data_IF_015371585983
#
_entry.id   IF_015371585983
#
_cell.length_a   1.000
_cell.length_b   1.000
_cell.length_c   1.000
_cell.angle_alpha   90.00
_cell.angle_beta   90.00
_cell.angle_gamma   90.00
#
_symmetry.space_group_name_H-M   'P 1'
#
loop_
_entity.id
_entity.type
_entity.pdbx_description
1 polymer ?
#
# COMPACT_ATOMS: atom_id res chain seq x y z
N UNK A 1 34.83 5.62 -4.71
CA UNK A 1 34.41 5.45 -5.65
C UNK A 1 34.78 6.73 -6.41
N UNK A 2 36.09 6.25 -7.55
CA UNK A 2 36.92 7.67 -8.19
C UNK A 2 35.82 8.07 -9.47
N UNK A 3 35.98 9.38 -9.48
CA UNK A 3 35.31 9.95 -10.81
C UNK A 3 35.55 9.51 -12.10
N UNK A 4 36.85 8.51 -12.40
CA UNK A 4 36.59 7.87 -13.21
C UNK A 4 35.80 6.86 -13.98
N UNK A 5 35.14 6.36 -13.04
CA UNK A 5 34.11 5.02 -13.12
C UNK A 5 32.26 5.21 -13.76
N UNK A 6 32.42 6.55 -14.18
CA UNK A 6 31.38 7.54 -14.15
C UNK A 6 31.32 6.73 -15.70
N UNK A 7 31.68 6.65 -16.70
CA UNK A 7 31.65 6.53 -18.34
C UNK A 7 31.49 5.26 -18.55
N UNK A 8 31.45 4.04 -17.84
CA UNK A 8 31.61 2.63 -18.20
C UNK A 8 30.39 2.19 -18.84
N UNK A 9 28.93 2.67 -19.06
CA UNK A 9 28.36 2.58 -19.49
C UNK A 9 27.35 3.05 -20.81
N UNK A 10 27.98 3.31 -21.86
CA UNK A 10 27.20 3.25 -23.22
C UNK A 10 27.69 3.47 -24.34
N UNK A 11 27.75 2.23 -24.98
CA UNK A 11 28.09 2.33 -26.51
C UNK A 11 29.59 2.36 -27.25
N UNK A 12 29.91 1.36 -27.66
CA UNK A 12 31.43 1.18 -27.92
C UNK A 12 31.83 2.22 -28.90
N UNK A 13 33.09 2.63 -28.27
CA UNK A 13 34.49 2.76 -29.44
C UNK A 13 35.34 3.52 -28.31
N UNK A 14 36.04 2.43 -27.93
CA UNK A 14 37.72 2.99 -27.13
C UNK A 14 38.09 3.76 -28.64
N UNK A 15 38.50 4.97 -28.43
CA UNK A 15 38.93 6.03 -29.08
C UNK A 15 39.95 6.29 -28.19
N UNK A 16 41.47 5.62 -28.00
CA UNK A 16 42.55 6.08 -27.73
C UNK A 16 42.93 7.16 -27.86
N UNK A 17 42.68 8.16 -28.62
CA UNK A 17 42.86 9.21 -28.88
C UNK A 17 42.13 10.80 -28.00
N UNK A 18 40.93 10.04 -27.68
CA UNK A 18 40.17 11.38 -26.93
C UNK A 18 40.56 10.56 -25.31
N UNK A 19 40.68 9.41 -24.86
CA UNK A 19 41.10 9.99 -23.59
C UNK A 19 42.81 10.13 -23.23
N UNK A 20 43.77 10.19 -24.68
CA UNK A 20 44.92 10.60 -24.15
C UNK A 20 44.39 12.22 -24.50
N UNK A 21 43.97 12.79 -25.00
CA UNK A 21 43.91 14.43 -25.08
C UNK A 21 43.26 14.96 -23.91
N UNK A 22 42.31 14.13 -23.26
CA UNK A 22 42.04 14.17 -22.15
C UNK A 22 42.99 14.02 -20.51
N UNK A 23 43.65 13.51 -20.74
CA UNK A 23 44.87 13.46 -20.10
C UNK A 23 45.72 14.72 -19.88
N UNK A 24 46.14 14.88 -21.14
CA UNK A 24 47.12 15.82 -21.28
C UNK A 24 46.18 17.50 -21.01
N UNK A 25 44.95 17.39 -20.93
CA UNK A 25 44.38 18.74 -20.76
C UNK A 25 44.23 18.83 -18.81
N UNK A 26 44.34 17.51 -18.42
CA UNK A 26 44.38 17.60 -16.79
C UNK A 26 45.74 17.63 -16.02
N UNK A 27 46.64 18.02 -16.94
CA UNK A 27 48.10 17.87 -16.90
C UNK A 27 48.81 19.50 -16.70
N UNK A 28 48.42 20.19 -17.02
CA UNK A 28 48.63 21.88 -16.50
C UNK A 28 48.46 21.79 -15.29
N UNK A 29 49.50 21.65 -14.32
CA UNK A 29 50.31 21.81 -13.42
C UNK A 29 51.24 23.10 -13.36
N UNK A 30 50.86 23.91 -12.41
CA UNK A 30 51.68 25.19 -12.31
C UNK A 30 53.27 25.04 -11.76
N UNK A 31 54.35 25.13 -12.37
CA UNK A 31 55.86 24.67 -12.41
C UNK A 31 55.94 25.35 -10.64
N UNK A 32 56.64 24.29 -10.33
CA UNK A 32 56.87 24.82 -8.99
C UNK A 32 57.53 26.37 -8.64
N UNK A 33 58.72 27.09 -9.68
CA UNK A 33 59.19 27.79 -9.54
C UNK A 33 57.65 28.93 -10.09
N UNK A 34 56.69 28.69 -10.35
CA UNK A 34 55.94 30.19 -10.71
C UNK A 34 55.08 29.80 -9.07
N UNK A 35 54.32 28.72 -8.67
CA UNK A 35 54.18 28.80 -7.60
C UNK A 35 55.09 29.19 -6.26
N UNK A 36 56.29 28.98 -6.70
CA UNK A 36 57.18 29.62 -5.75
C UNK A 36 56.83 31.26 -5.44
N UNK A 37 57.13 31.76 -6.90
CA UNK A 37 56.80 33.45 -7.44
C UNK A 37 55.47 33.89 -7.18
N UNK A 38 54.78 33.21 -7.10
CA UNK A 38 52.83 33.73 -6.59
C UNK A 38 53.24 33.95 -5.48
N UNK A 39 53.74 32.85 -4.38
CA UNK A 39 53.60 32.89 -2.86
C UNK A 39 54.81 33.87 -2.76
N UNK A 40 55.61 34.27 -3.12
CA UNK A 40 56.33 35.56 -3.05
C UNK A 40 55.90 36.68 -2.62
N UNK A 41 55.04 36.99 -4.01
CA UNK A 41 54.52 37.94 -4.61
C UNK A 41 53.01 38.16 -3.53
N UNK A 42 52.01 36.48 -2.84
CA UNK A 42 51.26 37.34 -2.23
C UNK A 42 51.63 37.68 -0.88
N UNK A 43 53.08 36.93 -0.48
CA UNK A 43 53.56 37.21 0.90
C UNK A 43 54.26 38.58 1.40
N UNK A 44 54.09 39.21 0.49
CA UNK A 44 54.88 40.64 -0.40
C UNK A 44 53.12 41.40 -0.35
N UNK A 45 52.49 41.22 -0.79
CA UNK A 45 51.34 41.97 -0.59
C UNK A 45 50.53 41.71 1.06
N UNK A 46 50.52 41.04 1.58
CA UNK A 46 49.85 40.70 2.69
C UNK A 46 50.69 41.18 3.80
N UNK A 47 52.20 41.37 3.62
CA UNK A 47 53.14 42.56 4.93
C UNK A 47 52.88 44.03 4.33
N UNK A 48 51.87 44.42 3.17
CA UNK A 48 51.72 45.65 2.77
C UNK A 48 50.18 45.96 3.08
N UNK A 49 49.42 45.00 3.61
CA UNK A 49 47.89 45.20 4.21
C UNK A 49 47.46 44.42 5.12
N UNK A 50 48.50 44.65 6.70
CA UNK A 50 48.21 44.04 7.64
C UNK A 50 46.13 44.02 7.87
N UNK A 51 45.90 42.58 7.78
CA UNK A 51 44.04 42.89 8.37
C UNK A 51 44.20 43.28 9.99
N UNK A 52 43.70 44.54 9.93
CA UNK A 52 43.66 44.95 11.48
C UNK A 52 41.96 44.67 11.55
N UNK A 53 41.83 43.30 12.50
CA UNK A 53 40.66 42.95 12.93
C UNK A 53 40.56 43.05 14.35
N UNK A 54 40.17 43.92 15.33
CA UNK A 54 39.84 43.53 17.17
C UNK A 54 39.22 42.03 16.67
N UNK A 55 39.85 41.00 17.04
CA UNK A 55 38.92 40.22 17.21
C UNK A 55 39.22 39.73 18.96
N UNK A 56 37.87 40.30 19.53
CA UNK A 56 37.86 39.72 20.75
C UNK A 56 37.76 38.87 21.13
N UNK A 57 38.39 38.21 22.37
CA UNK A 57 38.76 36.62 22.89
C UNK A 57 37.62 36.37 23.76
N UNK A 58 36.42 36.42 22.89
CA UNK A 58 34.87 35.71 23.36
C UNK A 58 35.77 34.06 23.74
N UNK A 59 35.71 34.05 24.93
CA UNK A 59 35.92 32.25 25.08
C UNK A 59 34.87 31.22 24.68
N UNK A 60 35.01 30.98 23.63
CA UNK A 60 34.38 29.17 22.90
C UNK A 60 34.47 28.60 24.50
N UNK A 61 33.57 28.91 25.32
CA UNK A 61 32.99 27.52 25.96
C UNK A 61 33.57 25.93 25.49
N UNK A 62 34.74 25.28 26.07
CA UNK A 62 34.52 23.69 25.90
C UNK A 62 33.61 22.93 26.20
N UNK A 63 32.40 23.08 25.57
CA UNK A 63 31.47 21.89 25.20
C UNK A 63 31.68 21.15 24.43
N UNK A 64 32.13 19.90 24.68
CA UNK A 64 33.00 18.98 23.91
C UNK A 64 32.23 18.97 22.32
N UNK A 65 33.07 18.92 21.45
CA UNK A 65 32.68 17.89 20.56
C UNK A 65 31.72 17.12 19.89
N UNK A 66 31.80 16.11 20.87
CA UNK A 66 30.85 15.37 20.70
C UNK A 66 29.14 15.67 20.78
N UNK A 67 28.39 16.69 21.54
CA UNK A 67 27.91 16.95 21.56
C UNK A 67 26.84 17.64 20.39
N UNK A 68 27.93 18.50 19.51
CA UNK A 68 27.53 19.44 18.13
C UNK A 68 27.59 18.39 17.01
N UNK A 69 28.07 17.08 17.28
CA UNK A 69 28.19 16.58 15.94
C UNK A 69 26.63 15.50 16.21
N UNK A 70 26.12 14.92 17.20
CA UNK A 70 25.39 14.38 16.89
C UNK A 70 23.79 14.35 17.19
N UNK A 71 23.66 16.09 17.85
CA UNK A 71 22.51 16.83 17.35
C UNK A 71 21.99 16.50 16.12
N UNK A 72 23.10 16.91 14.93
CA UNK A 72 22.48 16.84 13.46
C UNK A 72 21.96 16.01 12.77
N UNK A 73 22.50 14.30 12.99
CA UNK A 73 22.05 13.38 12.92
C UNK A 73 20.96 13.27 13.57
N UNK A 74 20.45 13.43 14.82
CA UNK A 74 19.26 12.98 15.76
C UNK A 74 18.18 14.03 14.98
N UNK A 75 18.67 15.46 15.01
CA UNK A 75 17.40 15.85 13.95
C UNK A 75 17.35 15.76 12.84
N UNK A 76 17.91 15.62 12.25
CA UNK A 76 17.97 14.63 10.55
C UNK A 76 17.20 13.62 10.55
N UNK A 77 17.55 12.72 11.93
CA UNK A 77 16.83 11.42 12.01
C UNK A 77 15.48 11.64 12.68
N UNK A 78 14.88 12.44 13.46
CA UNK A 78 13.70 13.39 13.80
C UNK A 78 13.15 14.19 12.69
N UNK A 79 13.45 14.78 11.96
CA UNK A 79 12.84 15.05 11.20
C UNK A 79 12.49 14.46 10.02
N UNK A 80 13.48 13.13 9.68
CA UNK A 80 13.44 12.28 8.64
C UNK A 80 11.97 11.55 9.30
N UNK A 81 11.78 11.32 10.61
CA UNK A 81 10.76 10.43 11.49
C UNK A 81 9.67 11.16 10.90
N UNK A 82 9.57 12.62 11.33
CA UNK A 82 8.80 13.88 11.29
C UNK A 82 7.42 13.60 9.99
N UNK A 83 8.49 13.84 8.95
CA UNK A 83 8.35 14.02 7.50
C UNK A 83 7.40 12.63 7.00
N UNK A 84 7.84 11.19 7.40
CA UNK A 84 8.26 9.91 7.62
C UNK A 84 6.95 9.18 7.87
N UNK A 85 6.42 10.47 9.26
CA UNK A 85 5.26 10.09 9.53
C UNK A 85 3.69 10.09 9.21
N UNK A 86 4.30 11.60 8.26
CA UNK A 86 3.27 11.81 7.64
C UNK A 86 2.75 11.48 6.41
N UNK A 87 4.08 10.78 5.50
CA UNK A 87 4.35 10.31 4.33
C UNK A 87 3.89 8.86 4.41
N UNK A 88 3.89 8.16 5.62
CA UNK A 88 3.47 6.78 5.50
C UNK A 88 1.98 7.16 6.32
N UNK A 89 1.43 7.49 6.89
CA UNK A 89 0.23 7.98 6.91
C UNK A 89 -0.62 8.16 5.76
N UNK A 90 0.15 8.78 4.42
CA UNK A 90 -0.66 9.24 3.50
C UNK A 90 -0.23 7.42 2.07
N UNK A 91 0.50 6.81 2.68
CA UNK A 91 0.61 6.30 1.69
C UNK A 91 -0.13 4.68 2.37
N UNK A 92 -0.33 4.94 3.24
CA UNK A 92 -1.24 3.56 4.17
C UNK A 92 -2.44 3.53 3.06
N UNK A 93 -3.40 4.89 2.59
CA UNK A 93 -4.41 5.31 2.11
C UNK A 93 -4.23 4.91 0.66
N UNK A 94 -2.15 5.05 0.20
CA UNK A 94 -2.90 4.69 -1.39
C UNK A 94 -3.00 3.74 -2.26
N UNK A 95 -3.68 3.52 -3.26
CA UNK A 95 -4.15 2.62 -4.38
C UNK A 95 -3.15 2.61 -5.14
N UNK A 96 -3.47 0.99 -5.86
CA UNK A 96 -2.16 1.14 -6.94
C UNK A 96 -2.25 2.72 -7.95
N UNK A 97 -1.34 2.51 -8.22
CA UNK A 97 -1.20 3.94 -9.43
C UNK A 97 -1.46 5.11 -8.88
N UNK A 98 -1.33 5.55 -7.33
CA UNK A 98 -0.93 6.56 -6.42
C UNK A 98 0.82 5.91 -6.27
N UNK A 99 1.18 7.88 -6.32
CA UNK A 99 2.15 8.33 -6.21
C UNK A 99 2.86 7.67 -5.06
N UNK A 100 2.22 7.68 -4.14
CA UNK A 100 2.75 7.30 -2.89
C UNK A 100 2.54 5.25 -2.56
N UNK A 101 1.63 4.63 -3.94
CA UNK A 101 1.63 3.10 -3.48
C UNK A 101 3.34 2.31 -3.44
N UNK A 102 4.16 2.72 -3.89
CA UNK A 102 5.23 1.77 -3.90
C UNK A 102 5.93 2.47 -2.43
N UNK A 103 5.52 3.51 -1.73
CA UNK A 103 5.84 3.60 -0.37
C UNK A 103 5.33 2.80 0.43
N UNK A 104 3.68 2.55 0.02
CA UNK A 104 3.24 1.57 1.00
C UNK A 104 3.68 0.36 1.02
N UNK A 105 3.82 -0.30 -0.17
CA UNK A 105 4.74 -1.96 -0.60
C UNK A 105 5.70 -1.93 -0.12
N UNK A 106 6.43 -1.35 -0.35
CA UNK A 106 8.03 -1.24 -0.09
C UNK A 106 8.80 -1.03 0.67
N UNK A 107 8.47 -0.02 1.96
CA UNK A 107 8.74 0.56 2.92
C UNK A 107 7.84 0.43 4.18
N UNK A 108 6.46 0.81 4.22
CA UNK A 108 5.86 0.44 5.09
C UNK A 108 5.21 -0.49 5.38
N UNK A 109 5.25 -1.56 4.99
CA UNK A 109 4.63 -3.20 4.68
C UNK A 109 5.86 -3.59 5.04
N UNK A 110 6.85 -3.36 4.49
CA UNK A 110 8.12 -4.53 4.98
C UNK A 110 9.12 -4.22 6.41
N UNK A 111 8.81 -2.78 6.79
CA UNK A 111 9.14 -2.36 7.88
C UNK A 111 8.33 -3.03 9.16
N UNK A 112 7.02 -2.82 8.75
CA UNK A 112 6.17 -3.93 9.68
C UNK A 112 6.41 -5.00 9.61
N UNK A 113 6.49 -5.91 8.38
CA UNK A 113 7.19 -7.43 8.43
C UNK A 113 8.50 -8.04 8.97
N UNK A 114 9.41 -6.91 9.23
CA UNK A 114 11.04 -7.06 9.38
C UNK A 114 10.48 -6.90 11.25
N UNK A 115 9.75 -6.21 11.36
CA UNK A 115 9.60 -6.18 13.18
C UNK A 115 8.82 -7.46 13.44
N UNK A 116 8.00 -8.49 12.97
CA UNK A 116 7.38 -9.51 13.44
C UNK A 116 8.28 -10.86 13.75
N UNK A 117 7.84 -11.12 15.26
CA UNK A 117 9.22 -12.19 15.51
C UNK A 117 7.86 -13.43 15.28
N UNK A 118 8.16 -14.69 14.89
CA UNK A 118 7.88 -15.86 14.52
C UNK A 118 7.19 -16.29 13.70
N UNK A 119 6.63 -17.37 13.11
CA UNK A 119 5.87 -17.70 11.80
C UNK A 119 4.64 -17.46 11.97
N UNK A 120 3.65 -17.43 13.37
CA UNK A 120 2.70 -16.95 13.52
C UNK A 120 2.38 -15.20 13.13
N UNK A 121 3.06 -14.59 13.74
CA UNK A 121 2.26 -13.53 13.37
C UNK A 121 3.26 -13.01 12.06
N UNK A 122 4.11 -13.55 11.32
CA UNK A 122 4.91 -12.91 9.85
C UNK A 122 3.20 -13.77 9.17
N UNK A 123 2.58 -14.36 9.39
CA UNK A 123 1.33 -15.43 8.37
C UNK A 123 0.15 -14.31 8.97
N UNK A 124 0.15 -14.09 9.79
CA UNK A 124 -0.83 -13.14 9.78
C UNK A 124 -0.92 -11.95 9.30
N UNK A 125 0.45 -11.34 9.11
CA UNK A 125 0.61 -9.86 8.55
C UNK A 125 0.62 -10.59 7.63
N UNK A 126 0.98 -11.80 6.72
CA UNK A 126 0.43 -11.71 5.26
C UNK A 126 -0.52 -12.20 5.17
N UNK A 127 -1.27 -12.65 5.46
CA UNK A 127 -3.02 -12.47 5.53
C UNK A 127 -3.51 -11.25 5.47
N UNK A 128 -2.99 -10.14 6.09
CA UNK A 128 -3.64 -8.97 6.58
C UNK A 128 -3.41 -8.03 5.29
N UNK A 129 -1.87 -8.67 4.35
CA UNK A 129 -1.52 -7.63 3.34
C UNK A 129 -2.20 -8.62 2.11
N UNK A 130 -2.53 -9.63 1.98
CA UNK A 130 -3.51 -10.19 1.21
C UNK A 130 -4.96 -9.71 1.41
N UNK A 131 -5.70 -9.54 2.16
CA UNK A 131 -6.81 -8.83 2.40
C UNK A 131 -6.76 -7.31 2.03
N UNK A 132 -5.87 -6.75 2.32
CA UNK A 132 -5.64 -4.97 1.79
C UNK A 132 -5.74 -5.00 0.55
N UNK A 133 -4.84 -6.05 -0.31
CA UNK A 133 -4.81 -6.04 -2.31
C UNK A 133 -6.60 -6.55 -2.51
N UNK A 134 -6.90 -7.32 -1.65
CA UNK A 134 -8.44 -7.20 -2.10
C UNK A 134 -9.46 -6.09 -1.79
N UNK A 135 -9.40 -5.53 -0.55
CA UNK A 135 -9.81 -4.27 -0.71
C UNK A 135 -9.41 -3.16 -1.75
N UNK A 136 -8.17 -3.63 -1.74
CA UNK A 136 -8.00 -1.91 -2.53
C UNK A 136 -8.44 -2.41 -4.13
N UNK A 137 -8.79 -3.60 -4.44
CA UNK A 137 -9.59 -3.92 -5.98
C UNK A 137 -10.81 -3.37 -5.59
N UNK A 138 -11.44 -3.63 -4.60
CA UNK A 138 -12.49 -3.59 -4.36
C UNK A 138 -13.10 -1.86 -4.16
N UNK A 139 -11.98 -1.31 -3.44
CA UNK A 139 -12.22 0.02 -3.25
C UNK A 139 -11.78 1.18 -4.96
N UNK A 140 -10.91 0.61 -6.03
CA UNK A 140 -10.87 0.68 -7.08
C UNK A 140 -12.04 0.79 -8.15
N UNK A 141 -12.75 -0.61 -8.43
CA UNK A 141 -13.57 -1.29 -8.92
C UNK A 141 -14.92 -0.19 -8.49
N UNK A 142 -15.36 0.11 -7.20
CA UNK A 142 -16.60 0.91 -6.63
C UNK A 142 -16.33 2.76 -7.40
N UNK A 143 -14.98 2.49 -7.54
CA UNK A 143 -14.23 4.10 -8.06
C UNK A 143 -14.34 4.10 -9.58
N UNK A 144 -14.12 2.93 -10.37
CA UNK A 144 -14.11 2.82 -11.72
C UNK A 144 -12.65 3.39 -12.47
N UNK A 145 -11.69 2.93 -11.22
CA UNK A 145 -10.22 3.10 -11.78
C UNK A 145 -9.60 1.67 -11.84
N UNK A 146 -10.48 0.57 -11.68
CA UNK A 146 -9.72 -0.55 -11.53
C UNK A 146 -9.29 -0.73 -13.03
N UNK A 147 -7.77 -0.38 -13.20
CA UNK A 147 -7.44 -0.86 -14.77
C UNK A 147 -6.88 -2.52 -14.86
N UNK A 148 -6.48 -2.71 -15.95
CA UNK A 148 -5.69 -3.81 -15.94
C UNK A 148 -4.07 -3.73 -15.38
N UNK A 149 -3.68 -2.79 -15.79
CA UNK A 149 -2.54 -2.91 -14.87
C UNK A 149 -2.72 -2.77 -13.09
N UNK A 150 -3.67 -2.28 -12.52
CA UNK A 150 -3.86 -2.00 -11.14
C UNK A 150 -4.51 -3.35 -11.02
N UNK A 151 -4.98 -4.31 -11.59
CA UNK A 151 -5.22 -6.11 -11.57
C UNK A 151 -4.50 -6.71 -11.28
N UNK A 152 -3.35 -6.71 -12.55
CA UNK A 152 -2.42 -7.11 -12.34
C UNK A 152 -1.47 -7.36 -11.42
N UNK A 153 -1.30 -5.57 -10.56
CA UNK A 153 -0.36 -5.24 -9.62
C UNK A 153 -0.95 -5.86 -8.20
N UNK A 154 -2.23 -5.79 -7.97
CA UNK A 154 -3.28 -6.17 -7.21
C UNK A 154 -2.75 -8.03 -6.73
N UNK A 155 -3.44 -8.29 -7.89
CA UNK A 155 -3.32 -9.81 -8.25
C UNK A 155 -2.09 -10.66 -7.65
N UNK A 156 -0.83 -9.75 -8.30
CA UNK A 156 0.20 -10.43 -8.19
C UNK A 156 0.75 -10.69 -6.63
N UNK A 157 0.41 -9.02 -5.87
CA UNK A 157 0.86 -8.96 -4.58
C UNK A 157 0.04 -9.83 -3.63
N UNK A 158 -1.08 -9.93 -4.47
CA UNK A 158 -2.06 -10.69 -3.14
C UNK A 158 -1.79 -12.72 -3.46
N UNK A 159 -1.35 -12.76 -4.13
CA UNK A 159 -0.69 -14.15 -4.51
C UNK A 159 0.67 -13.92 -3.46
N UNK A 160 1.44 -13.09 -3.96
CA UNK A 160 2.52 -13.56 -2.69
C UNK A 160 2.27 -13.50 -1.49
N UNK A 161 1.13 -12.65 -1.25
CA UNK A 161 1.24 -12.56 0.52
C UNK A 161 0.28 -13.94 0.70
N UNK A 162 -0.45 -14.30 -0.15
CA UNK A 162 -0.89 -15.64 0.49
C UNK A 162 -0.28 -17.00 0.32
N UNK A 163 0.66 -16.49 -0.88
CA UNK A 163 2.02 -17.48 -0.52
C UNK A 163 2.63 -17.83 0.87
N UNK A 164 3.14 -16.13 0.87
CA UNK A 164 3.95 -16.29 2.34
C UNK A 164 3.18 -17.05 3.66
N UNK A 165 1.63 -16.58 3.84
CA UNK A 165 0.63 -16.95 5.28
C UNK A 165 0.82 -18.70 4.53
N UNK A 166 0.60 -18.98 3.41
CA UNK A 166 0.50 -20.78 3.15
C UNK A 166 2.09 -21.43 3.84
N UNK A 167 3.09 -20.55 3.43
CA UNK A 167 4.58 -21.17 4.22
C UNK A 167 4.50 -21.15 5.36
N UNK A 168 4.31 -19.89 6.10
CA UNK A 168 4.82 -20.04 7.32
C UNK A 168 3.49 -20.28 8.06
N UNK A 169 2.38 -20.62 7.64
CA UNK A 169 1.36 -21.75 8.30
C UNK A 169 1.90 -23.28 8.11
N UNK A 170 2.50 -23.62 7.42
CA UNK A 170 3.27 -24.45 6.84
C UNK A 170 4.54 -25.01 7.64
N UNK A 171 5.42 -24.02 7.82
CA UNK A 171 6.01 -24.18 9.53
C UNK A 171 5.63 -24.44 10.47
N UNK A 172 4.50 -23.67 11.09
CA UNK A 172 3.88 -23.85 12.12
C UNK A 172 3.47 -25.61 12.13
N UNK A 173 3.18 -26.37 11.49
CA UNK A 173 2.43 -27.72 11.18
C UNK A 173 3.57 -28.33 11.21
N UNK A 174 4.69 -28.27 10.85
CA UNK A 174 6.00 -28.59 10.91
C UNK A 174 6.67 -29.02 12.33
N UNK A 175 6.28 -27.86 13.12
CA UNK A 175 6.59 -27.31 14.52
C UNK A 175 5.73 -28.09 14.85
N UNK A 176 4.73 -28.85 14.79
CA UNK A 176 4.04 -29.14 15.28
C UNK A 176 3.00 -28.05 16.22
N UNK A 177 2.80 -27.00 15.81
CA UNK A 177 1.74 -25.92 16.74
C UNK A 177 0.47 -26.05 15.72
N UNK A 178 -0.06 -27.48 15.70
CA UNK A 178 -1.41 -27.12 15.12
C UNK A 178 -2.32 -26.39 15.44
N UNK A 179 -2.45 -25.48 16.49
CA UNK A 179 -3.06 -24.61 17.18
C UNK A 179 -2.75 -23.22 16.16
N UNK A 180 -1.85 -22.64 16.21
CA UNK A 180 -1.38 -21.97 15.19
C UNK A 180 -1.33 -21.88 13.96
N UNK A 181 -1.18 -22.99 13.21
CA UNK A 181 -1.40 -23.46 11.79
C UNK A 181 -2.77 -23.48 11.50
N UNK A 182 -4.00 -24.21 12.76
CA UNK A 182 -5.19 -24.66 12.21
C UNK A 182 -6.04 -22.58 12.37
N UNK A 183 -5.36 -22.13 13.62
CA UNK A 183 -5.54 -20.73 13.64
C UNK A 183 -5.67 -19.40 12.32
N UNK A 184 -4.09 -20.02 11.37
CA UNK A 184 -3.92 -18.86 10.25
C UNK A 184 -4.92 -19.48 9.33
N UNK A 185 -5.00 -20.82 8.82
CA UNK A 185 -5.64 -21.17 7.75
C UNK A 185 -7.27 -20.79 8.23
N UNK A 186 -7.45 -20.74 9.05
CA UNK A 186 -8.92 -20.23 9.37
C UNK A 186 -8.98 -18.68 9.13
N UNK A 187 -7.76 -18.23 9.55
CA UNK A 187 -7.73 -16.53 8.90
C UNK A 187 -7.75 -16.76 7.43
N UNK A 188 -7.13 -17.69 6.70
CA UNK A 188 -6.64 -17.25 5.58
C UNK A 188 -8.47 -17.58 4.48
N UNK A 189 -9.31 -18.87 5.07
CA UNK A 189 -10.43 -19.19 4.48
C UNK A 189 -11.63 -17.79 4.74
N UNK A 190 -11.41 -17.93 5.67
CA UNK A 190 -12.19 -16.99 6.14
C UNK A 190 -12.21 -15.36 5.37
N UNK A 191 -10.93 -14.95 5.58
CA UNK A 191 -10.81 -13.66 4.38
C UNK A 191 -11.24 -13.85 3.33
N UNK A 192 -10.68 -14.91 2.42
CA UNK A 192 -11.12 -14.87 1.48
C UNK A 192 -12.50 -15.10 0.51
N UNK A 193 -13.50 -15.68 1.65
CA UNK A 193 -14.85 -15.35 1.56
C UNK A 193 -15.31 -14.23 1.79
N UNK A 194 -15.46 -14.05 2.64
CA UNK A 194 -15.72 -12.53 2.74
C UNK A 194 -15.05 -11.48 2.04
N UNK A 195 -14.03 -11.62 1.21
CA UNK A 195 -13.65 -10.87 0.16
C UNK A 195 -14.21 -11.12 -1.13
N UNK A 196 -14.59 -12.27 -1.09
CA UNK A 196 -15.16 -12.98 -2.80
C UNK A 196 -16.45 -12.07 -2.75
N UNK A 197 -17.42 -12.02 -1.47
CA UNK A 197 -18.78 -11.69 -1.00
C UNK A 197 -18.77 -10.52 -1.19
N UNK A 198 -17.82 -9.10 -1.27
CA UNK A 198 -17.77 -8.06 -1.45
C UNK A 198 -17.49 -8.02 -2.60
N UNK A 199 -16.36 -8.16 -2.91
CA UNK A 199 -16.67 -8.27 -4.48
C UNK A 199 -17.49 -8.60 -5.67
N UNK A 200 -17.98 -9.46 -5.14
CA UNK A 200 -19.25 -10.18 -6.09
C UNK A 200 -20.54 -8.58 -5.61
N UNK A 201 -20.58 -8.73 -4.04
CA UNK A 201 -21.57 -7.15 -4.15
C UNK A 201 -21.43 -5.71 -5.36
N UNK A 202 -19.79 -6.02 -5.27
CA UNK A 202 -18.67 -4.52 -6.12
C UNK A 202 -19.56 -4.93 -7.98
N UNK A 203 -19.51 -6.35 -8.42
CA UNK A 203 -19.60 -6.24 -9.54
C UNK A 203 -20.77 -6.62 -10.14
N UNK A 204 -21.82 -6.90 -8.98
CA UNK A 204 -23.47 -6.90 -8.89
C UNK A 204 -23.76 -5.39 -9.07
N UNK A 205 -23.39 -4.27 -8.78
CA UNK A 205 -23.25 -2.62 -9.22
C UNK A 205 -22.80 -2.49 -10.60
N UNK A 206 -21.88 -2.84 -11.24
CA UNK A 206 -21.55 -2.37 -12.58
C UNK A 206 -22.20 -2.94 -13.18
N UNK A 207 -22.19 -2.09 -14.21
CA UNK A 207 -22.66 -2.33 -15.85
C UNK A 207 -22.35 -3.62 -16.68
N UNK A 208 -23.23 -3.84 -17.35
CA UNK A 208 -22.51 -5.20 -18.35
C UNK A 208 -21.89 -4.76 -19.56
N UNK A 209 -20.95 -5.32 -20.07
CA UNK A 209 -19.79 -4.29 -20.77
C UNK A 209 -18.85 -3.10 -20.25
N UNK A 210 -18.91 -2.98 -19.18
CA UNK A 210 -18.04 -2.52 -18.03
C UNK A 210 -16.62 -2.99 -17.94
N UNK A 211 -15.54 -2.44 -19.21
CA UNK A 211 -14.32 -3.06 -18.44
C UNK A 211 -13.76 -3.32 -16.89
N UNK A 212 -14.20 -2.67 -16.07
CA UNK A 212 -13.82 -2.85 -14.61
C UNK A 212 -14.44 -3.99 -14.49
N UNK A 213 -15.79 -4.05 -14.61
CA UNK A 213 -16.47 -5.88 -14.07
C UNK A 213 -15.74 -6.60 -14.82
N UNK A 214 -15.15 -6.76 -16.05
CA UNK A 214 -14.04 -8.00 -16.19
C UNK A 214 -12.72 -7.78 -15.06
N UNK A 215 -12.60 -7.03 -15.17
CA UNK A 215 -10.96 -7.12 -13.91
C UNK A 215 -11.81 -7.32 -12.79
N UNK A 216 -12.83 -7.12 -11.94
CA UNK A 216 -13.21 -7.89 -10.89
C UNK A 216 -13.43 -8.94 -10.93
N UNK A 217 -14.37 -9.52 -11.91
CA UNK A 217 -14.45 -11.06 -12.32
C UNK A 217 -13.14 -11.66 -12.13
N UNK A 218 -11.91 -11.06 -12.64
CA UNK A 218 -10.37 -11.91 -12.85
C UNK A 218 -10.35 -11.74 -11.37
N UNK A 219 -10.51 -10.55 -10.76
CA UNK A 219 -10.13 -10.61 -8.72
C UNK A 219 -10.77 -11.99 -8.03
N UNK A 220 -12.18 -12.24 -8.72
CA UNK A 220 -13.06 -13.03 -7.96
C UNK A 220 -12.70 -14.47 -7.91
N UNK A 221 -12.39 -15.08 -9.38
CA UNK A 221 -11.71 -15.75 -10.22
C UNK A 221 -10.62 -16.45 -9.14
N UNK A 222 -9.36 -15.62 -8.89
CA UNK A 222 -8.18 -15.74 -8.06
C UNK A 222 -8.73 -15.90 -6.80
N UNK A 223 -9.05 -15.17 -6.06
CA UNK A 223 -9.83 -15.51 -4.70
C UNK A 223 -10.80 -16.96 -4.40
N UNK A 224 -11.71 -17.57 -5.49
CA UNK A 224 -12.75 -18.00 -5.69
C UNK A 224 -11.57 -19.91 -5.33
N UNK A 225 -10.60 -19.59 -5.93
CA UNK A 225 -9.39 -20.67 -6.50
C UNK A 225 -9.24 -20.48 -4.77
N UNK A 226 -7.83 -20.06 -4.38
CA UNK A 226 -7.66 -19.44 -3.21
C UNK A 226 -8.50 -20.22 -2.06
N UNK A 227 -9.56 -19.67 -2.08
CA UNK A 227 -10.36 -20.12 -1.17
C UNK A 227 -10.90 -21.38 -1.40
N UNK A 228 -10.98 -22.28 -2.52
CA UNK A 228 -11.07 -23.87 -3.03
C UNK A 228 -10.18 -24.62 -1.50
N UNK A 229 -8.99 -24.03 -1.99
CA UNK A 229 -8.07 -24.67 -1.89
C UNK A 229 -7.82 -24.30 -0.28
N UNK A 230 -8.34 -23.26 0.69
CA UNK A 230 -8.12 -23.31 1.87
C UNK A 230 -8.90 -23.76 2.80
N UNK A 231 -10.15 -24.21 1.58
CA UNK A 231 -11.34 -25.12 2.58
C UNK A 231 -10.64 -26.54 2.87
N UNK A 232 -10.24 -26.90 1.96
CA UNK A 232 -9.29 -28.49 1.81
C UNK A 232 -8.68 -28.46 3.07
N UNK A 233 -7.55 -27.28 3.28
CA UNK A 233 -6.48 -27.91 4.47
C UNK A 233 -7.38 -27.34 5.28
N UNK A 234 -8.15 -26.81 5.39
CA UNK A 234 -9.09 -26.61 6.75
C UNK A 234 -9.35 -27.55 7.31
N UNK A 235 -10.45 -28.46 6.41
CA UNK A 235 -10.67 -29.84 6.46
C UNK A 235 -9.49 -31.00 6.86
N UNK A 236 -8.55 -30.79 6.36
CA UNK A 236 -6.93 -31.88 6.78
C UNK A 236 -6.94 -31.74 7.97
N UNK A 237 -6.84 -30.14 8.43
CA UNK A 237 -6.04 -29.97 9.88
C UNK A 237 -7.03 -30.11 10.46
N UNK A 238 -8.40 -29.92 10.70
CA UNK A 238 -9.12 -30.60 11.39
C UNK A 238 -9.21 -31.98 11.87
N UNK A 239 -8.78 -32.49 11.05
CA UNK A 239 -9.76 -33.98 10.65
C UNK A 239 -8.32 -34.47 11.34
N UNK A 240 -6.81 -34.06 10.84
CA UNK A 240 -5.43 -34.16 12.14
C UNK A 240 -5.35 -34.46 13.41
N UNK A 241 -5.86 -33.05 13.82
CA UNK A 241 -6.26 -32.29 15.11
C UNK A 241 -7.46 -33.58 16.04
N UNK A 242 -8.34 -34.11 15.44
CA UNK A 242 -9.60 -34.32 15.59
C UNK A 242 -8.92 -36.29 16.11
N UNK A 243 -8.36 -36.64 15.43
CA UNK A 243 -7.28 -38.00 15.27
C UNK A 243 -6.28 -38.06 16.72
N UNK A 244 -6.06 -36.93 16.70
CA UNK A 244 -5.08 -37.13 17.77
C UNK A 244 -6.00 -37.43 19.07
N UNK A 245 -4.89 -37.53 20.29
CA UNK A 245 -5.48 -37.72 21.64
C UNK A 245 -6.11 -36.65 22.47
N UNK A 246 -7.03 -36.92 23.41
CA UNK A 246 -7.97 -36.10 23.72
C UNK A 246 -7.46 -35.38 24.86
N UNK A 247 -6.20 -35.15 25.02
CA UNK A 247 -5.34 -34.20 25.71
C UNK A 247 -4.85 -33.00 24.74
N UNK A 248 -4.23 -33.55 23.82
CA UNK A 248 -3.80 -32.80 22.78
C UNK A 248 -5.35 -32.03 22.07
N UNK A 249 -5.92 -32.65 21.51
CA UNK A 249 -7.42 -31.73 21.33
C UNK A 249 -7.73 -30.69 22.25
N UNK A 250 -7.70 -31.04 23.40
CA UNK A 250 -8.16 -30.32 24.67
C UNK A 250 -7.36 -28.79 24.10
N UNK A 251 -6.16 -29.27 24.44
CA UNK A 251 -4.60 -27.87 24.37
C UNK A 251 -5.52 -26.82 23.47
N UNK A 252 -5.29 -28.05 22.10
CA UNK A 252 -6.14 -26.94 20.67
C UNK A 252 -7.11 -26.55 20.63
N UNK A 253 -7.98 -27.27 21.59
CA UNK A 253 -9.57 -26.63 21.41
C UNK A 253 -9.83 -25.27 22.34
N UNK A 254 -8.70 -25.12 23.75
CA UNK A 254 -8.63 -23.88 24.41
C UNK A 254 -7.54 -22.65 24.08
N UNK A 255 -6.71 -22.84 22.68
CA UNK A 255 -6.14 -21.84 22.14
C UNK A 255 -7.31 -21.40 21.07
N UNK A 256 -7.78 -22.15 20.36
CA UNK A 256 -8.99 -21.53 19.64
C UNK A 256 -9.99 -21.15 20.34
N UNK A 257 -10.39 -21.16 21.63
CA UNK A 257 -11.22 -20.85 22.70
C UNK A 257 -10.61 -18.82 22.68
N UNK A 258 -9.31 -18.83 22.97
CA UNK A 258 -9.11 -17.87 23.30
C UNK A 258 -9.03 -16.83 22.20
N UNK A 259 -8.69 -17.27 20.78
CA UNK A 259 -8.50 -16.61 19.64
C UNK A 259 -10.03 -16.04 19.12
N UNK A 260 -10.85 -17.21 19.04
CA UNK A 260 -12.41 -17.02 18.86
C UNK A 260 -13.15 -15.51 19.47
N UNK A 261 -12.77 -15.93 21.14
CA UNK A 261 -12.84 -15.05 22.07
C UNK A 261 -12.71 -13.43 21.90
N UNK A 262 -11.23 -13.34 20.91
CA UNK A 262 -10.51 -12.33 20.92
C UNK A 262 -11.15 -11.67 20.10
N UNK A 263 -11.35 -12.00 18.40
CA UNK A 263 -12.11 -12.24 17.86
C UNK A 263 -13.36 -11.63 17.71
N UNK A 264 -14.13 -12.32 18.30
CA UNK A 264 -15.51 -11.89 19.02
C UNK A 264 -15.96 -10.53 19.45
N UNK A 265 -14.57 -10.55 20.46
CA UNK A 265 -14.72 -8.45 21.04
C UNK A 265 -14.15 -8.06 19.78
N UNK A 266 -13.25 -8.14 19.38
CA UNK A 266 -12.70 -7.07 18.42
C UNK A 266 -13.48 -6.83 17.54
N UNK A 267 -14.59 -7.66 16.47
CA UNK A 267 -15.19 -7.44 15.85
C UNK A 267 -16.41 -6.69 16.09
N UNK A 268 -16.53 -7.08 17.49
CA UNK A 268 -17.95 -6.14 18.02
C UNK A 268 -17.40 -5.07 17.95
N UNK A 269 -16.38 -4.88 18.46
CA UNK A 269 -15.81 -3.07 18.36
C UNK A 269 -15.59 -2.73 17.20
N UNK A 270 -14.82 -3.25 16.03
CA UNK A 270 -15.07 -2.83 14.89
C UNK A 270 -16.52 -2.65 14.77
N UNK A 271 -17.43 -2.99 14.61
CA UNK A 271 -18.97 -2.98 13.79
C UNK A 271 -19.59 -1.61 15.08
N UNK A 272 -19.04 -1.33 16.02
CA UNK A 272 -19.44 -0.16 17.34
C UNK A 272 -18.69 0.73 16.27
N UNK A 273 -17.62 1.33 15.89
CA UNK A 273 -16.58 1.87 15.31
C UNK A 273 -17.34 2.56 13.70
N UNK A 274 -17.65 1.23 13.20
CA UNK A 274 -18.00 1.71 11.71
C UNK A 274 -19.55 1.76 11.51
N UNK A 275 -20.32 1.78 12.69
CA UNK A 275 -21.96 1.56 12.68
C UNK A 275 -22.08 2.86 11.54
N UNK A 276 -21.65 3.82 12.08
CA UNK A 276 -21.92 5.07 11.23
C UNK A 276 -21.94 5.00 9.51
N UNK A 277 -20.61 4.35 9.17
CA UNK A 277 -20.51 4.11 7.87
C UNK A 277 -20.84 2.90 6.93
N UNK A 278 -21.57 2.22 7.97
CA UNK A 278 -22.38 0.81 6.92
C UNK A 278 -23.70 1.16 6.91
N UNK A 279 -23.89 0.29 5.50
CA UNK A 279 -25.37 0.80 5.02
C UNK A 279 -26.46 0.23 6.39
N UNK A 280 -27.03 0.00 6.35
CA UNK A 280 -28.54 -0.89 6.85
C UNK A 280 -28.48 -1.88 6.77
N UNK A 281 -28.26 -2.71 5.09
CA UNK A 281 -28.19 -3.81 5.10
C UNK A 281 -26.45 -4.53 5.94
N UNK A 282 -25.89 -4.07 5.67
CA UNK A 282 -24.61 -4.24 5.30
C UNK A 282 -24.23 -4.42 7.15
N UNK A 283 -25.32 -3.72 7.84
CA UNK A 283 -24.91 -3.89 9.06
C UNK A 283 -25.81 -4.72 9.87
N UNK A 284 -27.31 -4.75 9.69
CA UNK A 284 -27.78 -6.13 9.96
C UNK A 284 -27.24 -7.66 9.78
N UNK A 285 -26.88 -7.84 8.43
CA UNK A 285 -26.03 -8.82 8.11
C UNK A 285 -24.78 -8.96 9.13
N UNK A 286 -23.98 -8.67 9.43
CA UNK A 286 -22.72 -8.01 10.04
C UNK A 286 -23.21 -8.79 11.95
N UNK A 287 -24.13 -7.59 12.13
CA UNK A 287 -24.69 -8.40 13.47
C UNK A 287 -25.87 -9.87 13.73
N UNK A 288 -26.04 -10.31 12.67
CA UNK A 288 -26.11 -11.42 12.11
C UNK A 288 -25.22 -12.77 12.40
N UNK A 289 -24.34 -12.53 11.26
CA UNK A 289 -23.21 -12.96 11.88
C UNK A 289 -22.35 -13.22 13.07
N UNK A 290 -22.60 -11.96 13.65
CA UNK A 290 -22.03 -11.96 15.27
C UNK A 290 -22.32 -12.65 16.33
N UNK A 291 -23.93 -12.40 16.40
CA UNK A 291 -24.89 -13.76 16.36
C UNK A 291 -24.17 -14.92 16.59
N UNK A 292 -24.34 -15.37 15.52
CA UNK A 292 -23.83 -16.50 15.02
C UNK A 292 -22.66 -17.80 15.47
N UNK A 293 -21.59 -16.30 15.64
CA UNK A 293 -20.31 -16.58 16.27
C UNK A 293 -20.17 -16.68 17.39
N UNK A 294 -21.00 -16.40 18.45
CA UNK A 294 -21.50 -15.89 19.95
C UNK A 294 -22.44 -17.30 20.46
N UNK A 295 -23.12 -18.02 19.49
CA UNK A 295 -23.98 -18.94 19.93
C UNK A 295 -23.31 -19.59 19.81
N UNK A 296 -22.47 -20.24 18.54
CA UNK A 296 -20.97 -20.96 18.14
C UNK A 296 -19.63 -21.00 19.90
N UNK A 297 -19.48 -19.91 20.25
CA UNK A 297 -18.58 -20.21 21.20
C UNK A 297 -19.56 -20.59 22.59
N UNK A 298 -20.64 -19.84 22.14
CA UNK A 298 -21.55 -20.82 23.53
C UNK A 298 -21.67 -22.15 23.53
N UNK A 299 -21.81 -22.83 22.20
CA UNK A 299 -22.09 -24.04 22.07
C UNK A 299 -20.44 -24.91 22.59
N UNK A 300 -19.37 -24.74 22.16
CA UNK A 300 -18.01 -24.67 22.52
C UNK A 300 -17.64 -24.63 23.91
N UNK A 301 -18.29 -23.86 24.83
CA UNK A 301 -18.80 -23.82 26.86
C UNK A 301 -19.39 -24.87 26.55
N UNK A 302 -19.82 -25.34 26.30
CA UNK A 302 -21.13 -26.41 26.63
C UNK A 302 -20.32 -27.68 26.30
N UNK A 303 -19.75 -27.68 25.32
CA UNK A 303 -19.12 -29.04 24.77
C UNK A 303 -17.98 -29.36 25.43
N UNK A 304 -17.20 -28.32 25.80
CA UNK A 304 -16.04 -28.26 26.46
C UNK A 304 -16.14 -28.89 27.89
N UNK A 305 -17.27 -28.41 28.63
CA UNK A 305 -18.15 -28.33 30.19
C UNK A 305 -18.45 -29.80 30.30
N UNK A 306 -18.75 -30.66 29.33
CA UNK A 306 -19.22 -32.38 28.98
C UNK A 306 -18.47 -33.13 29.13
N UNK A 307 -16.89 -32.65 28.86
CA UNK A 307 -15.51 -32.68 28.27
C UNK A 307 -15.52 -33.56 27.02
N UNK A 308 -16.56 -33.65 25.95
CA UNK A 308 -16.69 -33.26 24.48
C UNK A 308 -15.50 -32.43 23.98
N UNK A 309 -14.16 -32.54 23.65
CA UNK A 309 -12.82 -32.04 23.58
C UNK A 309 -12.93 -31.86 22.00
N UNK A 310 -13.22 -32.29 21.19
CA UNK A 310 -13.49 -32.61 19.59
C UNK A 310 -14.80 -31.75 19.20
N UNK A 311 -15.88 -31.83 19.74
CA UNK A 311 -16.87 -31.43 20.33
C UNK A 311 -17.12 -29.58 20.19
N UNK A 312 -16.10 -29.28 21.48
CA UNK A 312 -15.29 -28.14 21.38
C UNK A 312 -14.94 -27.56 20.71
N UNK A 313 -13.60 -28.50 20.03
CA UNK A 313 -12.42 -27.90 18.82
C UNK A 313 -13.43 -27.15 18.03
N UNK A 314 -14.72 -27.99 17.71
CA UNK A 314 -15.78 -27.72 16.37
C UNK A 314 -16.10 -26.47 16.19
N UNK A 315 -16.64 -26.31 17.32
CA UNK A 315 -17.77 -25.24 18.34
C UNK A 315 -17.23 -24.03 17.99
N UNK A 316 -15.94 -24.00 18.39
CA UNK A 316 -14.81 -22.95 18.76
C UNK A 316 -14.18 -22.50 17.35
N UNK A 317 -14.15 -23.43 16.60
CA UNK A 317 -13.52 -23.37 14.95
C UNK A 317 -14.41 -22.67 13.81
N UNK A 318 -15.72 -23.01 14.08
CA UNK A 318 -17.06 -22.48 13.66
C UNK A 318 -17.11 -20.74 14.36
N UNK A 319 -17.37 -20.46 15.31
CA UNK A 319 -16.74 -19.18 16.23
C UNK A 319 -15.81 -18.21 15.80
N UNK A 320 -14.92 -18.50 15.61
CA UNK A 320 -13.38 -17.91 15.04
C UNK A 320 -13.52 -17.92 13.59
N UNK A 321 -14.33 -18.78 12.70
CA UNK A 321 -13.92 -18.96 11.36
C UNK A 321 -15.39 -17.60 11.33
N UNK A 322 -16.42 -17.63 11.97
CA UNK A 322 -17.57 -16.30 11.01
C UNK A 322 -17.22 -15.02 12.02
N UNK A 323 -16.20 -15.14 13.02
CA UNK A 323 -16.08 -13.36 13.47
C UNK A 323 -14.89 -12.92 12.46
N UNK A 324 -14.07 -13.97 12.14
CA UNK A 324 -12.99 -13.94 11.15
C UNK A 324 -14.08 -12.66 9.65
N UNK A 325 -14.70 -13.72 9.43
CA UNK A 325 -15.60 -13.44 7.62
C UNK A 325 -16.01 -12.19 8.74
N UNK A 326 -16.68 -12.17 9.37
CA UNK A 326 -17.63 -10.86 9.89
C UNK A 326 -16.57 -9.72 9.73
N UNK A 327 -15.62 -10.14 10.60
CA UNK A 327 -14.55 -8.58 10.67
C UNK A 327 -14.30 -8.03 9.39
N UNK A 328 -13.51 -9.01 8.81
CA UNK A 328 -13.48 -9.04 6.62
C UNK A 328 -14.52 -8.50 5.92
N UNK A 329 -15.91 -8.88 6.20
CA UNK A 329 -16.60 -8.29 5.46
C UNK A 329 -16.68 -6.67 6.00
N UNK A 330 -17.28 -6.77 7.44
CA UNK A 330 -16.94 -5.32 7.65
C UNK A 330 -16.17 -4.22 7.45
N UNK A 331 -14.73 -4.72 7.47
CA UNK A 331 -13.49 -3.81 6.96
C UNK A 331 -13.88 -3.44 5.69
N UNK A 332 -14.08 -4.62 4.53
CA UNK A 332 -14.52 -4.19 3.01
C UNK A 332 -15.56 -3.06 2.81
N UNK A 333 -16.45 -3.75 3.55
CA UNK A 333 -18.04 -3.22 3.16
C UNK A 333 -17.76 -1.47 3.40
N UNK A 334 -17.26 -1.41 5.02
CA UNK A 334 -16.60 0.24 5.00
C UNK A 334 -16.15 1.13 4.16
N UNK A 335 -15.23 0.53 3.62
CA UNK A 335 -14.52 1.12 2.39
C UNK A 335 -15.44 1.35 1.02
N UNK A 336 -15.86 0.51 0.70
CA UNK A 336 -17.30 0.86 -0.66
C UNK A 336 -17.89 1.77 -0.47
N UNK A 337 -18.58 1.93 0.75
CA UNK A 337 -19.56 2.78 1.29
C UNK A 337 -18.91 3.92 1.21
N UNK A 338 -18.00 4.81 1.81
CA UNK A 338 -16.85 6.00 1.47
C UNK A 338 -16.71 6.14 0.42
N UNK A 339 -16.31 5.24 -0.97
CA UNK A 339 -16.03 5.81 -2.01
C UNK A 339 -17.47 6.17 -2.82
N UNK A 340 -18.51 4.88 -2.36
CA UNK A 340 -19.70 5.63 -2.96
C UNK A 340 -20.29 7.33 -3.06
N UNK A 341 -20.44 7.58 -1.80
CA UNK A 341 -20.66 9.16 -1.44
C UNK A 341 -19.84 10.09 -2.10
N UNK A 342 -18.53 9.54 -2.68
CA UNK A 342 -17.83 10.89 -3.83
C UNK A 342 -18.85 11.07 -4.96
N UNK A 343 -19.75 10.19 -5.22
CA UNK A 343 -20.16 10.21 -6.61
C UNK A 343 -21.38 11.55 -6.79
N UNK A 344 -21.73 11.72 -5.61
CA UNK A 344 -23.15 12.44 -5.80
C UNK A 344 -22.87 13.85 -5.14
N UNK A 345 -21.49 14.37 -5.46
CA UNK A 345 -21.07 15.64 -5.85
C UNK A 345 -20.83 16.69 -6.13
N UNK A 346 -20.92 15.73 -7.68
CA UNK A 346 -20.72 16.35 -8.97
C UNK A 346 -21.24 16.54 -10.20
N UNK A 347 -22.93 17.04 -9.90
CA UNK A 347 -24.06 17.50 -10.52
C UNK A 347 -25.21 18.36 -9.69
N UNK A 348 -24.19 19.26 -9.01
CA UNK A 348 -25.16 20.51 -8.53
C UNK A 348 -24.08 21.55 -8.11
N UNK A 349 -23.91 22.37 -9.29
CA UNK A 349 -23.42 23.57 -9.26
C UNK A 349 -22.88 24.92 -10.14
N UNK A 350 -23.44 24.30 -11.12
CA UNK A 350 -23.68 25.10 -12.47
C UNK A 350 -24.52 26.14 -12.18
N UNK A 351 -24.08 27.50 -11.45
CA UNK A 351 -24.00 28.60 -12.20
C UNK A 351 -22.68 29.69 -10.79
N UNK A 352 -22.94 30.76 -11.67
CA UNK A 352 -22.04 31.91 -11.24
C UNK A 352 -20.76 31.98 -10.56
N UNK A 353 -19.61 32.11 -10.90
CA UNK A 353 -18.87 32.98 -11.02
C UNK A 353 -17.99 33.90 -12.44
N UNK A 354 -18.50 35.20 -11.73
CA UNK A 354 -18.03 35.72 -12.67
C UNK A 354 -16.65 35.60 -14.17
N UNK A 355 -16.35 35.59 -15.53
CA UNK A 355 -15.46 36.28 -16.45
C UNK A 355 -15.26 37.43 -16.08
N UNK A 356 -13.54 37.00 -15.35
CA UNK A 356 -12.60 38.46 -15.61
C UNK A 356 -11.89 38.53 -16.38
N UNK A 357 -12.24 39.00 -17.38
CA UNK A 357 -11.52 38.93 -18.87
C UNK A 357 -10.02 39.67 -18.34
N UNK A 358 -9.17 39.03 -18.62
CA UNK A 358 -8.05 39.79 -18.24
C UNK A 358 -7.03 40.02 -19.35
N UNK A 359 -7.56 41.72 -19.85
CA UNK A 359 -6.84 42.45 -20.90
C UNK A 359 -5.88 42.41 -21.05
N UNK A 360 -4.78 41.76 -21.96
CA UNK A 360 -3.64 41.90 -22.90
C UNK A 360 -3.60 42.67 -23.81
N UNK A 361 -3.37 44.32 -23.33
CA UNK A 361 -2.84 45.05 -24.74
C UNK A 361 -1.33 45.23 -24.68
N UNK A 362 -1.02 44.47 -25.76
CA UNK A 362 0.18 45.00 -26.39
C UNK A 362 -0.23 45.70 -28.09
N UNK A 363 -0.06 46.49 -27.99
CA UNK A 363 -0.52 47.23 -29.40
C UNK A 363 0.56 47.33 -30.12
N UNK A 364 0.62 46.97 -31.46
CA UNK A 364 1.26 47.72 -32.54
C UNK A 364 0.60 47.38 -34.22
N UNK A 365 0.27 48.41 -34.20
CA UNK A 365 -0.33 48.86 -35.78
C UNK A 365 0.83 48.62 -36.92
N UNK A 366 -0.21 47.82 -38.15
CA UNK A 366 0.02 48.63 -39.86
C UNK A 366 -0.83 47.88 -40.40
N UNK A 367 -1.77 48.75 -40.63
CA UNK A 367 -2.71 49.14 -42.27
C UNK A 367 -2.11 48.23 -43.17
N UNK A 368 -2.47 47.34 -43.86
CA UNK A 368 -2.89 47.67 -45.38
C UNK A 368 -3.82 47.09 -45.81
N UNK A 369 -4.61 48.15 -46.90
CA UNK A 369 -5.73 48.16 -47.73
C UNK A 369 -6.53 46.88 -48.76
N UNK A 370 -7.84 46.90 -48.90
CA UNK A 370 -8.23 46.77 -50.12
C UNK A 370 -8.43 45.42 -50.87
N UNK A 371 -9.24 44.75 -51.66
CA UNK A 371 -10.51 45.43 -52.54
C UNK A 371 -10.95 43.92 -53.05
N UNK A 372 -12.50 43.93 -53.25
CA UNK A 372 -13.11 43.14 -54.53
C UNK A 372 -13.05 41.84 -54.40
N UNK A 373 -13.65 41.15 -55.37
CA UNK A 373 -14.84 41.32 -55.76
C UNK A 373 -16.20 39.95 -55.87
N UNK A 374 -17.20 40.05 -55.72
CA UNK A 374 -18.03 39.32 -56.46
C UNK A 374 -18.28 37.75 -57.34
N UNK A 375 -18.68 36.62 -56.78
CA UNK A 375 -19.62 35.92 -57.82
C UNK A 375 -20.42 34.76 -57.22
N UNK A 376 -21.44 34.54 -57.04
CA UNK A 376 -22.48 33.68 -57.64
C UNK A 376 -22.00 32.76 -58.75
N UNK A 377 -22.76 31.39 -57.74
CA UNK A 377 -23.70 30.34 -58.63
C UNK A 377 -24.18 29.24 -58.36
N UNK A 378 -25.37 29.26 -58.36
CA UNK A 378 -26.17 28.07 -58.40
C UNK A 378 -25.81 26.41 -58.06
N UNK A 379 -26.49 25.78 -56.97
CA UNK A 379 -27.43 25.26 -57.69
C UNK A 379 -27.07 23.24 -58.08
N UNK A 380 -27.69 22.46 -57.80
CA UNK A 380 -27.45 21.29 -57.67
C UNK A 380 -27.66 20.19 -56.63
N UNK A 381 -28.74 19.97 -56.00
CA UNK A 381 -29.57 18.59 -55.23
C UNK A 381 -30.18 17.24 -56.08
N UNK A 382 -29.27 16.59 -56.17
CA UNK A 382 -29.65 15.16 -56.94
C UNK A 382 -29.26 13.77 -55.87
N UNK A 383 -30.00 13.37 -54.91
CA UNK A 383 -31.05 12.73 -54.52
C UNK A 383 -30.72 11.20 -54.96
N UNK A 384 -30.91 10.63 -53.96
CA UNK A 384 -30.32 8.89 -53.10
C UNK A 384 -31.21 7.80 -53.90
N UNK A 385 -30.01 6.50 -54.45
CA UNK A 385 -30.94 5.35 -54.57
C UNK A 385 -29.65 4.23 -55.77
N UNK A 386 -29.06 3.67 -54.19
CA UNK A 386 -29.16 1.94 -54.30
C UNK A 386 -28.51 1.65 -53.21
#
# INVERSE_FOLDING_TARGET
MKFTDFFKIKQGRDDPVVAAQIKAATEVALEPQERALMRAHLSEYMKIRPIRSPISEERVSQAPAYWRAHTSSVFAAALMLALGVSTASAAETALPGDILYPVKVHVTEEVRAALMSGPKDKANWAVDRASRRLQEAATLAVQGKLTARAQAEINSNFEEHLKTAIADRAELEGDNDLAAATEIETNIGATLRAHEEVLDSVRAKLADGDNVKAHVEAVIDSVHIAAGVSTDKETRLENKIKEGTSVSVGAVAKDKRSSAKAKIDNTKDLLVRTQKRLNAQAKAQAQGQLKVAREAFEAGERSDARGDKAGAFSDFSTALRTAVETSAFVAGGVNVADSSEHRDRSDEDEHAISATTITTTSSSSTTINATTSSELNSGGKIDLGN
#
